data_IF_332093539492
#
_entry.id   IF_332093539492
#
_cell.length_a   1.000
_cell.length_b   1.000
_cell.length_c   1.000
_cell.angle_alpha   90.00
_cell.angle_beta   90.00
_cell.angle_gamma   90.00
#
_symmetry.space_group_name_H-M   'P 1'
#
loop_
_entity.id
_entity.type
_entity.pdbx_description
1 polymer ?
#
# COMPACT_ATOMS: atom_id res chain seq x y z
N UNK A 1 -7.37 -6.78 -15.21
CA UNK A 1 -7.76 -8.47 -15.35
C UNK A 1 -6.96 -8.84 -14.98
N UNK A 2 -6.77 -9.29 -14.15
CA UNK A 2 -5.72 -10.57 -12.88
C UNK A 2 -5.58 -11.78 -13.85
N UNK A 3 -4.69 -11.83 -14.94
CA UNK A 3 -4.38 -13.63 -15.22
C UNK A 3 -2.93 -13.30 -14.50
N UNK A 4 -3.37 -14.38 -13.13
CA UNK A 4 -2.53 -15.00 -12.39
C UNK A 4 -2.87 -16.19 -12.91
N UNK A 5 -1.58 -16.68 -13.72
CA UNK A 5 -1.59 -17.80 -14.18
C UNK A 5 -1.06 -18.89 -13.23
N UNK A 6 -2.33 -19.64 -13.31
CA UNK A 6 -1.98 -20.71 -11.97
C UNK A 6 -2.45 -21.18 -10.86
N UNK A 7 -3.43 -20.03 -10.45
CA UNK A 7 -3.93 -19.32 -9.35
C UNK A 7 -5.32 -18.72 -8.50
N UNK A 8 -6.09 -19.35 -9.47
CA UNK A 8 -7.57 -18.79 -9.86
C UNK A 8 -8.62 -19.10 -9.12
N UNK A 9 -8.35 -20.57 -8.92
CA UNK A 9 -9.21 -21.75 -7.71
C UNK A 9 -8.58 -21.46 -6.34
N UNK A 10 -6.86 -21.05 -6.55
CA UNK A 10 -6.45 -20.73 -4.50
C UNK A 10 -6.96 -19.34 -4.19
N UNK A 11 -7.05 -18.57 -5.22
CA UNK A 11 -7.72 -17.26 -4.51
C UNK A 11 -9.21 -17.45 -4.38
N UNK A 12 -10.36 -18.07 -5.58
CA UNK A 12 -11.38 -18.30 -5.40
C UNK A 12 -11.56 -19.12 -3.63
N UNK A 13 -11.07 -19.89 -3.24
CA UNK A 13 -11.14 -20.86 -2.71
C UNK A 13 -11.01 -19.89 -1.52
N UNK A 14 -10.21 -19.35 -1.30
CA UNK A 14 -9.88 -17.97 0.24
C UNK A 14 -10.78 -16.32 -0.05
N UNK A 15 -11.57 -16.47 -1.33
CA UNK A 15 -11.94 -14.98 -1.46
C UNK A 15 -13.53 -15.70 -1.04
N UNK A 16 -14.29 -16.54 -0.86
CA UNK A 16 -15.23 -16.99 -0.43
C UNK A 16 -15.19 -17.24 1.18
N UNK A 17 -16.01 -16.06 1.71
CA UNK A 17 -16.33 -16.13 3.08
C UNK A 17 -16.78 -17.55 3.32
N UNK A 18 -16.17 -18.03 4.40
CA UNK A 18 -16.60 -20.05 4.73
C UNK A 18 -18.10 -19.77 5.23
N UNK A 19 -18.73 -20.66 4.17
CA UNK A 19 -20.38 -20.35 4.64
C UNK A 19 -20.56 -21.01 5.72
N UNK A 20 -21.56 -20.98 6.47
CA UNK A 20 -21.91 -21.84 7.88
C UNK A 20 -21.17 -23.32 8.09
N UNK A 21 -21.27 -23.64 7.12
CA UNK A 21 -20.81 -25.23 7.01
C UNK A 21 -19.38 -25.18 7.06
N UNK A 22 -18.37 -24.40 6.33
CA UNK A 22 -17.30 -24.40 6.69
C UNK A 22 -15.97 -23.48 7.80
N UNK A 23 -17.11 -22.50 8.30
CA UNK A 23 -16.60 -22.09 9.66
C UNK A 23 -17.13 -23.24 10.90
N UNK A 24 -18.34 -23.89 10.54
CA UNK A 24 -18.12 -24.93 11.06
C UNK A 24 -17.58 -26.42 11.15
N UNK A 25 -16.69 -26.52 10.46
CA UNK A 25 -15.91 -27.33 10.21
C UNK A 25 -14.62 -27.57 11.04
N UNK A 26 -14.04 -28.52 11.82
CA UNK A 26 -13.14 -28.05 12.37
C UNK A 26 -11.54 -28.25 12.49
N UNK A 27 -11.55 -27.95 11.57
CA UNK A 27 -10.39 -27.58 10.27
C UNK A 27 -10.38 -25.97 10.33
N UNK A 28 -11.22 -25.22 10.58
CA UNK A 28 -11.55 -23.48 10.84
C UNK A 28 -10.84 -23.04 11.78
N UNK A 29 -9.52 -22.32 11.58
CA UNK A 29 -9.07 -21.97 12.72
C UNK A 29 -9.16 -20.53 13.30
N UNK A 30 -10.47 -19.98 12.63
CA UNK A 30 -10.85 -18.39 13.00
C UNK A 30 -11.10 -17.48 12.12
N UNK A 31 -11.59 -16.77 11.64
CA UNK A 31 -11.87 -15.07 11.03
C UNK A 31 -10.11 -14.69 11.07
N UNK A 32 -9.55 -14.82 11.78
CA UNK A 32 -7.94 -14.09 11.97
C UNK A 32 -6.77 -14.73 11.16
N UNK A 33 -6.92 -16.23 11.52
CA UNK A 33 -6.32 -17.13 10.72
C UNK A 33 -6.85 -17.41 8.91
N UNK A 34 -8.14 -16.66 8.49
CA UNK A 34 -8.68 -17.21 7.12
C UNK A 34 -8.08 -15.84 6.81
N UNK A 35 -8.18 -14.58 7.18
CA UNK A 35 -7.39 -13.37 7.08
C UNK A 35 -5.53 -13.40 6.66
N UNK A 36 -5.28 -13.49 7.36
CA UNK A 36 -4.06 -13.92 7.67
C UNK A 36 -3.49 -15.30 6.37
N UNK A 37 -4.46 -15.90 5.73
CA UNK A 37 -3.91 -16.83 4.84
C UNK A 37 -4.43 -16.34 3.85
N UNK A 38 -5.44 -15.29 3.47
CA UNK A 38 -6.18 -14.30 2.29
C UNK A 38 -4.55 -13.72 2.16
N UNK A 39 -3.91 -12.89 3.40
CA UNK A 39 -3.47 -11.77 3.11
C UNK A 39 -2.35 -12.62 2.92
N UNK A 40 -1.53 -13.79 3.13
CA UNK A 40 -0.41 -14.64 2.16
C UNK A 40 -0.50 -14.39 1.03
N UNK A 41 -1.34 -15.22 0.48
CA UNK A 41 -1.54 -15.23 -0.61
C UNK A 41 -1.86 -14.26 -1.42
N UNK A 42 -2.29 -13.08 -1.47
CA UNK A 42 -2.64 -11.66 -2.09
C UNK A 42 -1.30 -11.28 -2.33
N UNK A 43 -0.50 -11.11 -0.86
CA UNK A 43 0.68 -10.42 -0.93
C UNK A 43 1.64 -11.31 -1.76
N UNK A 44 1.54 -12.76 -1.91
CA UNK A 44 2.76 -13.62 -2.52
C UNK A 44 2.40 -13.60 -3.64
N UNK A 45 1.27 -12.62 -4.55
CA UNK A 45 0.57 -12.46 -6.01
C UNK A 45 0.57 -11.00 -6.28
N UNK A 46 1.12 -10.33 -5.37
CA UNK A 46 1.10 -8.48 -5.27
C UNK A 46 2.37 -8.02 -6.58
N UNK A 47 1.57 -7.55 -7.51
CA UNK A 47 2.26 -7.15 -8.53
C UNK A 47 3.21 -5.71 -8.10
N UNK A 48 3.13 -4.68 -7.54
CA UNK A 48 3.75 -4.15 -6.92
C UNK A 48 4.62 -4.24 -6.45
N UNK A 49 4.65 -5.34 -5.22
CA UNK A 49 6.36 -6.05 -4.64
C UNK A 49 6.89 -6.90 -5.38
N UNK A 50 6.10 -7.83 -6.43
CA UNK A 50 6.93 -8.14 -7.15
C UNK A 50 7.93 -7.79 -8.43
N UNK A 51 7.54 -6.13 -8.51
CA UNK A 51 8.14 -5.38 -9.41
C UNK A 51 8.94 -4.67 -8.59
N UNK A 52 8.93 -3.99 -7.55
CA UNK A 52 9.91 -3.59 -5.89
C UNK A 52 11.23 -4.37 -6.34
N UNK A 53 10.73 -5.83 -5.86
CA UNK A 53 11.14 -7.20 -5.55
C UNK A 53 12.41 -7.35 -6.82
N UNK A 54 11.68 -7.07 -7.84
CA UNK A 54 12.71 -7.00 -9.27
C UNK A 54 13.31 -5.80 -9.69
N UNK A 55 13.45 -5.07 -9.00
CA UNK A 55 14.15 -3.30 -8.75
C UNK A 55 13.58 -3.04 -10.42
N UNK A 56 12.47 -3.29 -10.98
CA UNK A 56 11.60 -2.46 -11.87
C UNK A 56 11.07 -1.26 -11.84
N UNK A 57 10.57 -0.95 -10.70
CA UNK A 57 9.94 0.29 -10.34
C UNK A 57 9.96 0.71 -8.57
N UNK A 58 10.24 1.56 -8.18
CA UNK A 58 10.15 2.49 -7.37
C UNK A 58 11.46 1.69 -6.58
N UNK A 59 12.39 2.01 -6.86
CA UNK A 59 13.92 1.70 -6.43
C UNK A 59 14.63 2.89 -5.40
N UNK A 60 14.86 2.08 -4.57
CA UNK A 60 15.53 3.01 -3.45
C UNK A 60 13.78 3.43 -1.98
N UNK A 61 12.88 3.10 -2.64
CA UNK A 61 11.65 3.27 -1.55
C UNK A 61 11.64 1.88 -1.37
N UNK A 62 10.58 2.10 0.23
CA UNK A 62 9.88 1.29 1.32
C UNK A 62 9.00 0.88 1.33
N UNK A 63 8.75 0.20 1.83
CA UNK A 63 6.69 -0.14 2.02
C UNK A 63 6.84 -0.71 3.41
N UNK A 64 6.12 -0.14 3.89
CA UNK A 64 5.32 -1.20 5.73
C UNK A 64 4.88 -2.57 5.39
N UNK A 65 4.83 -3.31 6.59
CA UNK A 65 4.43 -4.62 6.83
C UNK A 65 2.77 -4.29 6.59
N UNK A 66 2.53 -5.00 5.63
CA UNK A 66 0.98 -4.85 5.40
C UNK A 66 0.22 -6.01 6.12
N UNK A 67 -0.41 -5.42 7.73
CA UNK A 67 -1.02 -6.29 8.44
C UNK A 67 -2.87 -5.70 8.11
N UNK A 68 -3.05 -5.29 7.26
CA UNK A 68 -4.53 -4.76 7.15
C UNK A 68 -5.33 -5.55 6.32
N UNK A 69 -6.54 -5.26 5.85
CA UNK A 69 -7.27 -6.28 5.25
C UNK A 69 -6.90 -5.75 3.52
N UNK A 70 -7.14 -6.22 2.51
CA UNK A 70 -7.25 -5.52 0.88
C UNK A 70 -8.12 -4.13 1.13
N UNK A 71 -7.64 -3.56 0.73
CA UNK A 71 -8.57 -2.07 0.22
C UNK A 71 -9.35 -1.68 -0.68
N UNK A 72 -9.72 -2.48 -1.62
CA UNK A 72 -9.99 -2.45 -2.67
C UNK A 72 -10.40 -4.05 -3.24
N UNK A 73 -11.82 -4.69 -3.87
CA UNK A 73 -12.87 -3.86 -4.33
C UNK A 73 -13.99 -4.09 -3.56
N UNK A 74 -14.39 -3.15 -2.74
CA UNK A 74 -15.84 -3.21 -1.71
C UNK A 74 -16.90 -2.93 -2.59
N UNK A 75 -18.09 -3.69 -2.47
CA UNK A 75 -19.36 -3.66 -3.04
C UNK A 75 -20.02 -2.40 -2.55
N UNK A 76 -20.71 -1.99 -3.54
CA UNK A 76 -21.61 -0.61 -3.64
C UNK A 76 -22.32 -0.30 -3.28
N UNK A 77 -23.38 -1.71 -3.05
CA UNK A 77 -24.38 -2.02 -2.03
C UNK A 77 -24.00 -2.41 -0.67
N UNK A 78 -23.03 -3.09 -0.88
CA UNK A 78 -23.35 -3.69 0.58
C UNK A 78 -21.55 -3.69 1.01
N UNK A 79 -21.09 -2.41 1.68
CA UNK A 79 -19.97 -2.04 1.86
C UNK A 79 -19.05 -2.76 2.11
N UNK A 80 -19.54 -3.44 3.68
CA UNK A 80 -18.94 -4.55 4.49
C UNK A 80 -18.33 -5.58 3.75
N UNK A 81 -18.63 -5.87 2.23
CA UNK A 81 -18.32 -7.30 1.59
C UNK A 81 -17.58 -6.53 0.52
N UNK A 82 -16.44 -7.84 0.02
CA UNK A 82 -15.90 -7.32 -1.56
C UNK A 82 -16.68 -7.51 -2.37
N UNK A 83 -16.05 -7.11 -3.62
CA UNK A 83 -17.12 -7.14 -4.56
C UNK A 83 -17.85 -8.26 -5.16
N UNK A 84 -19.58 -8.92 -5.13
CA UNK A 84 -19.68 -9.69 -5.63
C UNK A 84 -20.59 -9.45 -6.75
N UNK A 85 -20.15 -8.16 -7.23
CA UNK A 85 -21.05 -8.19 -8.62
C UNK A 85 -20.10 -9.45 -9.76
N UNK A 86 -21.17 -9.45 -10.81
CA UNK A 86 -20.65 -10.40 -11.91
C UNK A 86 -19.26 -10.41 -12.41
N UNK A 87 -18.26 -9.41 -12.13
CA UNK A 87 -17.06 -8.95 -12.42
C UNK A 87 -16.33 -9.81 -11.38
N UNK A 88 -16.90 -10.19 -10.38
CA UNK A 88 -16.36 -10.79 -9.27
C UNK A 88 -14.11 -10.34 -9.19
N UNK A 89 -14.62 -9.44 -8.80
CA UNK A 89 -12.92 -8.61 -8.54
C UNK A 89 -12.50 -8.91 -7.53
N UNK A 90 -11.10 -9.52 -7.35
CA UNK A 90 -10.00 -10.34 -6.52
C UNK A 90 -9.95 -9.04 -5.91
N UNK A 91 -9.94 -9.30 -4.36
CA UNK A 91 -9.77 -8.00 -3.47
C UNK A 91 -7.77 -8.30 -3.68
N UNK A 92 -7.84 -6.80 -3.18
CA UNK A 92 -6.49 -6.19 -3.42
C UNK A 92 -5.72 -5.12 -2.79
N UNK A 93 -4.64 -4.73 -2.70
CA UNK A 93 -3.93 -3.98 -1.99
C UNK A 93 -3.59 -2.58 -2.97
N UNK A 94 -4.70 -2.14 -3.80
CA UNK A 94 -4.42 -0.91 -4.30
C UNK A 94 -3.94 0.44 -4.11
N UNK A 95 -4.17 0.48 -2.85
CA UNK A 95 -3.80 1.85 -1.97
C UNK A 95 -2.66 1.78 -0.97
N UNK A 96 -1.44 2.21 -1.58
CA UNK A 96 -0.15 2.12 -0.82
C UNK A 96 1.02 3.58 -0.58
N UNK A 97 1.40 2.99 0.62
CA UNK A 97 2.53 4.44 0.99
C UNK A 97 3.79 4.06 1.01
N UNK A 98 4.56 4.82 -0.13
CA UNK A 98 5.92 3.83 -0.29
C UNK A 98 6.79 5.16 0.61
N UNK A 99 8.15 4.68 1.38
CA UNK A 99 8.72 6.29 1.73
C UNK A 99 10.25 6.02 1.52
N UNK A 100 10.93 6.26 1.47
CA UNK A 100 12.55 6.75 0.84
C UNK A 100 13.42 7.35 1.90
N UNK A 101 14.49 7.57 2.33
CA UNK A 101 15.17 8.65 3.05
C UNK A 101 16.24 9.00 2.14
N UNK A 102 16.76 10.46 2.16
CA UNK A 102 18.01 10.53 1.23
C UNK A 102 19.02 9.88 1.34
N UNK A 103 20.39 9.62 0.26
CA UNK A 103 21.29 8.42 0.52
C UNK A 103 22.19 9.32 1.18
N UNK A 104 22.32 10.00 2.02
CA UNK A 104 22.94 11.57 2.63
C UNK A 104 22.13 11.18 3.84
N UNK A 105 21.35 11.08 4.44
CA UNK A 105 20.28 10.54 5.61
C UNK A 105 21.35 9.75 6.57
N UNK A 106 20.94 9.95 7.83
CA UNK A 106 21.61 8.82 9.03
C UNK A 106 20.76 7.84 9.01
N UNK A 107 21.27 6.90 9.45
CA UNK A 107 20.27 5.32 9.38
C UNK A 107 18.98 5.61 10.56
N UNK A 108 17.79 5.59 9.93
CA UNK A 108 16.49 5.75 10.77
C UNK A 108 16.12 7.16 10.74
N UNK A 109 16.53 7.69 9.71
CA UNK A 109 16.20 9.68 9.42
C UNK A 109 14.48 9.38 8.70
N UNK A 110 14.03 8.11 8.37
CA UNK A 110 12.72 7.95 8.40
C UNK A 110 12.39 6.87 9.09
N UNK A 111 11.24 6.87 9.91
CA UNK A 111 11.15 5.78 10.51
C UNK A 111 9.36 5.59 10.48
N UNK A 112 9.07 4.25 9.67
CA UNK A 112 7.29 3.91 10.07
C UNK A 112 7.03 4.01 11.81
N UNK A 113 5.82 4.55 11.94
CA UNK A 113 5.30 4.50 13.09
C UNK A 113 4.09 3.73 12.78
N UNK A 114 3.37 4.08 12.12
CA UNK A 114 2.28 2.69 11.98
C UNK A 114 1.87 3.00 10.62
N UNK A 115 1.09 1.68 10.03
CA UNK A 115 1.30 1.57 8.57
C UNK A 115 -0.14 0.86 8.75
N UNK A 116 -1.55 1.32 8.36
CA UNK A 116 -3.13 0.76 8.19
C UNK A 116 -4.06 1.10 7.43
N UNK A 117 -5.27 0.55 7.17
CA UNK A 117 -5.90 1.51 6.49
C UNK A 117 -7.52 1.36 7.51
N UNK A 118 -8.23 2.65 7.21
CA UNK A 118 -9.41 2.83 7.75
C UNK A 118 -10.68 1.92 7.15
N UNK A 119 -10.94 0.87 7.81
CA UNK A 119 -11.91 -0.08 7.26
C UNK A 119 -13.77 0.71 7.68
N UNK A 120 -13.28 1.68 8.49
CA UNK A 120 -15.24 2.78 8.86
C UNK A 120 -15.10 3.63 7.86
N UNK A 121 -14.30 4.05 7.00
CA UNK A 121 -14.47 4.84 6.41
C UNK A 121 -14.99 4.21 4.83
N UNK A 122 -16.53 4.14 4.57
CA UNK A 122 -17.10 3.13 3.44
C UNK A 122 -17.43 4.27 2.49
N UNK A 123 -17.40 5.25 2.13
CA UNK A 123 -17.75 5.89 1.08
C UNK A 123 -17.16 5.78 0.08
N UNK A 124 -16.13 4.77 -0.25
CA UNK A 124 -15.60 4.65 -1.47
C UNK A 124 -15.66 3.09 -1.73
N UNK A 125 -15.40 2.20 -2.79
CA UNK A 125 -15.38 0.92 -3.22
C UNK A 125 -13.42 0.65 -2.80
N UNK A 126 -12.76 1.53 -2.75
CA UNK A 126 -11.50 2.02 -1.87
C UNK A 126 -11.57 2.13 0.13
N UNK A 127 -10.79 1.66 0.35
CA UNK A 127 -10.55 1.59 1.59
C UNK A 127 -9.17 2.84 2.11
N UNK A 128 -9.50 3.85 2.61
CA UNK A 128 -8.22 5.07 3.06
C UNK A 128 -6.91 3.99 3.68
N UNK A 129 -5.95 4.39 3.20
CA UNK A 129 -4.53 3.64 4.03
C UNK A 129 -3.89 5.01 3.98
N UNK A 130 -3.28 4.59 5.12
CA UNK A 130 -2.01 6.03 5.68
C UNK A 130 -1.22 5.10 6.18
N UNK A 131 0.32 6.16 6.08
CA UNK A 131 1.13 5.85 7.04
C UNK A 131 1.72 7.01 8.28
N UNK A 132 2.38 6.81 8.98
CA UNK A 132 2.61 8.00 10.54
C UNK A 132 3.97 7.58 10.01
N UNK A 133 4.75 8.49 10.17
CA UNK A 133 6.34 8.24 9.47
C UNK A 133 6.92 9.74 10.80
N UNK A 134 7.97 8.97 11.37
CA UNK A 134 8.65 10.08 12.13
C UNK A 134 10.13 10.38 11.16
N UNK A 135 10.51 11.53 10.91
CA UNK A 135 11.31 12.14 9.93
C UNK A 135 12.52 12.94 10.76
N UNK A 136 13.54 12.64 10.71
CA UNK A 136 14.23 13.49 11.32
C UNK A 136 15.15 14.43 10.44
N UNK A 137 14.50 16.16 10.88
CA UNK A 137 15.02 17.31 10.33
C UNK A 137 15.85 17.87 10.81
N UNK A 138 16.65 18.35 10.00
CA UNK A 138 18.16 18.84 10.40
C UNK A 138 17.22 20.48 9.81
N UNK A 139 17.09 21.34 10.50
CA UNK A 139 16.81 23.11 9.57
C UNK A 139 18.13 23.43 9.18
N UNK A 140 17.98 23.85 7.81
CA UNK A 140 19.18 24.28 7.32
C UNK A 140 19.27 25.84 7.75
N UNK A 141 20.30 26.43 8.38
CA UNK A 141 20.88 28.00 8.59
C UNK A 141 19.46 28.45 8.15
N UNK A 142 19.43 28.71 6.43
CA UNK A 142 18.59 29.53 6.04
C UNK A 142 17.21 29.66 6.14
N UNK A 143 16.64 29.07 7.33
CA UNK A 143 15.45 29.27 7.11
C UNK A 143 14.90 29.65 8.30
N UNK A 144 15.74 29.81 9.22
CA UNK A 144 16.35 30.63 10.61
C UNK A 144 15.72 32.23 10.63
N UNK A 145 16.00 32.84 9.13
CA UNK A 145 15.55 34.06 8.72
C UNK A 145 13.98 34.60 8.39
N UNK A 146 13.39 33.43 8.49
CA UNK A 146 12.11 33.56 7.64
C UNK A 146 10.64 33.07 8.62
N UNK A 147 10.89 34.18 9.84
CA UNK A 147 9.62 34.54 10.53
C UNK A 147 8.60 35.43 9.76
N UNK A 148 8.94 35.17 8.96
CA UNK A 148 7.74 35.69 7.61
C UNK A 148 6.70 34.53 7.48
N UNK A 149 5.39 35.03 7.71
CA UNK A 149 4.11 34.03 6.95
C UNK A 149 4.21 33.88 5.64
N UNK A 150 4.74 33.07 4.40
CA UNK A 150 4.80 32.32 3.57
C UNK A 150 3.73 31.43 2.96
N UNK A 151 2.77 31.56 2.46
CA UNK A 151 1.75 30.42 1.93
C UNK A 151 2.71 29.62 0.88
N UNK A 152 2.76 28.22 2.00
CA UNK A 152 3.43 27.40 1.25
C UNK A 152 2.62 26.59 -0.10
N UNK A 153 2.77 27.47 -1.17
CA UNK A 153 2.27 26.03 -2.48
C UNK A 153 2.71 25.30 -2.98
N UNK A 154 2.03 23.99 -2.85
CA UNK A 154 2.81 23.00 -2.92
C UNK A 154 2.96 22.88 -4.60
N UNK A 155 4.13 22.61 -5.64
CA UNK A 155 4.17 22.47 -6.90
C UNK A 155 3.88 21.04 -7.60
N UNK A 156 2.96 20.67 -7.90
CA UNK A 156 2.50 19.68 -9.11
C UNK A 156 3.75 19.36 -9.64
N UNK A 157 4.45 18.68 -9.95
CA UNK A 157 6.06 18.61 -10.86
C UNK A 157 5.27 17.50 -11.33
N UNK A 158 4.65 17.54 -12.60
CA UNK A 158 4.83 16.72 -14.07
C UNK A 158 5.62 16.80 -14.58
N UNK A 159 6.41 15.04 -14.34
CA UNK A 159 7.30 14.87 -15.69
C UNK A 159 7.24 14.00 -16.84
N UNK A 160 7.59 14.25 -17.95
CA UNK A 160 7.33 13.21 -19.05
C UNK A 160 8.56 12.51 -18.83
N UNK A 161 8.46 11.12 -19.48
CA UNK A 161 9.50 10.22 -19.56
C UNK A 161 10.15 10.77 -19.80
N UNK A 162 11.72 10.42 -19.88
CA UNK A 162 12.91 10.58 -20.80
C UNK A 162 14.15 9.32 -20.58
N UNK A 163 14.34 8.45 -20.63
CA UNK A 163 15.67 7.33 -20.91
C UNK A 163 16.69 7.95 -20.06
N UNK A 164 17.10 6.71 -19.66
CA UNK A 164 18.81 6.01 -19.25
C UNK A 164 19.98 7.04 -19.00
N UNK A 165 19.53 6.88 -17.52
CA UNK A 165 21.18 7.68 -16.64
C UNK A 165 21.46 7.17 -15.68
N UNK A 166 22.69 6.49 -15.11
CA UNK A 166 22.75 6.57 -14.09
C UNK A 166 22.27 7.11 -12.72
N UNK A 167 21.58 6.43 -11.85
CA UNK A 167 20.86 7.28 -10.99
C UNK A 167 21.75 8.31 -10.36
N UNK A 168 21.67 9.23 -10.39
CA UNK A 168 22.02 10.36 -9.62
C UNK A 168 21.52 10.32 -7.86
N UNK A 169 22.51 10.38 -7.17
CA UNK A 169 22.66 10.13 -5.44
C UNK A 169 21.57 11.41 -5.35
N UNK A 170 20.31 10.56 -4.55
CA UNK A 170 18.82 10.99 -4.38
C UNK A 170 19.50 12.25 -3.00
N UNK A 171 18.87 13.32 -3.57
CA UNK A 171 19.29 14.36 -2.28
C UNK A 171 18.07 14.60 -1.31
N UNK A 172 17.03 14.00 -1.44
CA UNK A 172 16.12 14.32 -0.60
C UNK A 172 14.86 13.45 -0.27
N UNK A 173 14.67 12.93 0.71
CA UNK A 173 13.59 12.10 1.95
C UNK A 173 12.22 12.16 0.91
N UNK A 174 11.67 10.91 0.55
CA UNK A 174 10.31 11.15 -0.08
C UNK A 174 9.24 10.14 0.50
N UNK A 175 8.39 10.70 0.29
CA UNK A 175 6.93 9.74 0.09
C UNK A 175 6.21 9.96 -1.28
N UNK A 176 5.56 8.53 -1.50
CA UNK A 176 4.66 8.56 -2.29
C UNK A 176 3.08 7.68 -2.42
N UNK A 177 2.54 8.44 -2.87
CA UNK A 177 0.96 7.22 -2.38
C UNK A 177 0.78 6.71 -3.55
N UNK A 178 0.66 5.42 -3.93
CA UNK A 178 -0.57 5.03 -4.80
C UNK A 178 -1.15 4.58 -5.18
N UNK A 179 -2.37 4.87 -6.02
CA UNK A 179 -3.68 4.91 -5.75
C UNK A 179 -4.40 4.18 -7.05
#
# INVERSE_FOLDING_TARGET
NYRIAGCRAAIDAVLEPPGERARAAPEWGGEDHHWDSMRAVLLGNDQLRQQMAAGNVFNGFEEGDITFRPTYKFDSKQRHLYDQSEKQRVPAYTDRVLFRAADAAPPGAVRLLQYSSSPELTTSDHRPVFAELAVAYEPSAAAADADAVAEYSMPMVSRSARSGTTPAAQSQSSVCAVM
#
